data_IF_268107265781
#
_entry.id   IF_268107265781
#
_cell.length_a   1.000
_cell.length_b   1.000
_cell.length_c   1.000
_cell.angle_alpha   90.00
_cell.angle_beta   90.00
_cell.angle_gamma   90.00
#
_symmetry.space_group_name_H-M   'P 1'
#
loop_
_entity.id
_entity.type
_entity.pdbx_description
1 polymer ?
#
# COMPACT_ATOMS: atom_id res chain seq x y z
N UNK A 1 11.28 12.49 15.52
CA UNK A 1 9.84 12.86 15.33
C UNK A 1 9.45 11.44 14.83
N UNK A 2 8.57 11.01 14.81
CA UNK A 2 7.32 9.68 14.56
C UNK A 2 6.15 10.37 14.26
N UNK A 3 5.66 9.74 12.98
CA UNK A 3 4.37 10.07 12.58
C UNK A 3 3.35 8.53 12.05
N UNK A 4 2.14 8.82 11.96
CA UNK A 4 1.57 7.31 11.48
C UNK A 4 1.20 7.77 10.03
N UNK A 5 1.33 6.66 9.65
CA UNK A 5 1.55 6.52 7.99
C UNK A 5 0.14 5.52 7.98
N UNK A 6 -0.87 5.82 7.38
CA UNK A 6 -1.88 4.91 6.30
C UNK A 6 -1.66 5.07 5.22
N UNK A 7 -1.59 4.12 4.70
CA UNK A 7 -1.58 3.98 2.89
C UNK A 7 -2.28 2.70 2.74
N UNK A 8 -2.97 3.05 1.40
CA UNK A 8 -4.09 2.11 0.79
C UNK A 8 -4.01 2.19 -0.45
N UNK A 9 -3.86 0.66 -1.27
CA UNK A 9 -3.34 0.94 -2.60
C UNK A 9 -4.44 -0.26 -3.39
N UNK A 10 -4.99 0.01 -4.51
CA UNK A 10 -5.72 -0.57 -5.53
C UNK A 10 -5.32 -1.49 -6.55
N UNK A 11 -5.57 -2.59 -7.07
CA UNK A 11 -4.71 -3.05 -7.72
C UNK A 11 -5.95 -3.99 -9.11
N UNK A 12 -5.74 -3.70 -10.65
CA UNK A 12 -6.53 -4.28 -11.43
C UNK A 12 -5.80 -3.94 -12.20
N UNK A 13 -6.34 -4.58 -13.61
CA UNK A 13 -5.71 -4.86 -15.13
C UNK A 13 -6.06 -3.15 -15.70
N UNK A 14 -4.79 -2.94 -16.50
CA UNK A 14 -4.88 -1.87 -17.27
C UNK A 14 -5.42 -2.12 -18.85
N UNK A 15 -6.50 -1.02 -19.33
CA UNK A 15 -6.75 -1.24 -20.83
C UNK A 15 -5.38 -0.43 -21.80
N UNK A 16 -5.35 -1.22 -22.78
CA UNK A 16 -4.17 -0.89 -23.80
C UNK A 16 -4.54 0.47 -24.10
N UNK A 17 -3.80 1.35 -23.70
CA UNK A 17 -3.37 2.88 -24.61
C UNK A 17 -2.92 2.63 -26.07
N UNK A 18 -3.67 3.57 -27.14
CA UNK A 18 -4.10 3.68 -28.24
C UNK A 18 -2.73 4.72 -28.20
N UNK A 19 -1.58 5.08 -28.74
CA UNK A 19 -0.62 5.90 -28.99
C UNK A 19 -1.14 7.07 -29.77
N UNK A 20 -2.16 8.09 -29.05
CA UNK A 20 -1.99 9.05 -30.63
C UNK A 20 -1.15 10.53 -29.60
N UNK A 21 -0.05 10.97 -29.68
CA UNK A 21 0.62 12.04 -29.19
C UNK A 21 -0.21 13.28 -29.38
N UNK A 22 0.15 13.33 -27.80
CA UNK A 22 -0.31 14.93 -27.66
C UNK A 22 0.70 15.40 -26.24
N UNK A 23 1.14 16.50 -26.27
CA UNK A 23 2.16 16.90 -25.50
C UNK A 23 1.87 16.62 -23.93
N UNK A 24 2.45 15.85 -22.69
CA UNK A 24 2.02 15.53 -21.51
C UNK A 24 2.10 16.84 -20.54
N UNK A 25 1.62 17.75 -20.52
CA UNK A 25 1.47 18.56 -19.33
C UNK A 25 1.17 17.91 -18.13
N UNK A 26 2.25 17.86 -17.59
CA UNK A 26 2.31 16.95 -15.95
C UNK A 26 1.48 18.00 -15.30
N UNK A 27 0.14 18.45 -15.17
CA UNK A 27 -0.10 19.08 -14.29
C UNK A 27 0.12 18.23 -12.81
N UNK A 28 1.26 19.07 -11.64
CA UNK A 28 1.04 19.09 -10.47
C UNK A 28 -0.23 20.45 -9.67
N UNK A 29 -0.84 18.95 -9.72
CA UNK A 29 -2.46 19.88 -8.54
C UNK A 29 -1.99 19.38 -7.76
N UNK A 30 -2.27 20.57 -6.68
CA UNK A 30 -2.10 20.68 -5.53
C UNK A 30 -1.73 19.86 -4.33
N UNK A 31 -0.04 20.56 -4.43
CA UNK A 31 1.14 20.51 -3.33
C UNK A 31 0.35 21.13 -2.10
N UNK A 32 -0.05 20.41 -0.75
CA UNK A 32 -0.68 21.46 0.15
C UNK A 32 0.11 21.46 1.35
N UNK A 33 0.65 22.43 1.52
CA UNK A 33 1.80 22.19 3.07
C UNK A 33 1.09 21.36 4.02
N UNK A 34 1.99 20.57 4.47
CA UNK A 34 0.97 19.40 5.74
C UNK A 34 2.24 20.30 6.70
N UNK A 35 1.32 20.32 7.83
CA UNK A 35 2.83 20.73 9.12
C UNK A 35 2.26 19.41 10.02
N UNK A 36 3.18 19.13 10.56
CA UNK A 36 3.00 17.18 10.89
C UNK A 36 3.23 17.61 12.76
N UNK A 37 2.17 17.22 13.25
CA UNK A 37 2.72 17.13 14.75
C UNK A 37 3.19 15.75 15.24
N UNK A 38 3.99 16.21 16.72
CA UNK A 38 4.90 14.52 17.23
C UNK A 38 3.74 13.74 17.54
N UNK A 39 4.17 12.50 17.08
CA UNK A 39 2.71 11.70 17.41
C UNK A 39 3.48 10.40 18.27
N UNK A 40 3.07 9.75 19.29
CA UNK A 40 3.22 8.61 19.93
C UNK A 40 2.67 7.67 18.90
N UNK A 41 4.16 6.23 18.25
CA UNK A 41 3.11 5.68 17.44
C UNK A 41 3.18 4.21 18.24
N UNK A 42 2.30 3.47 18.83
CA UNK A 42 2.17 2.09 19.10
C UNK A 42 3.16 1.38 17.96
N UNK A 43 4.22 0.33 18.40
CA UNK A 43 4.00 -0.91 16.98
C UNK A 43 2.93 -1.48 16.70
N UNK A 44 2.32 -1.41 15.36
CA UNK A 44 1.34 -2.65 14.97
C UNK A 44 1.93 -3.93 15.52
N UNK A 45 0.22 -4.13 16.64
CA UNK A 45 1.07 -5.53 17.28
C UNK A 45 0.08 -6.68 15.82
N UNK A 46 0.64 -7.27 15.68
CA UNK A 46 -0.61 -8.70 15.16
C UNK A 46 -1.20 -9.61 16.26
N UNK A 47 -2.49 -9.39 16.38
CA UNK A 47 -2.91 -9.78 17.65
C UNK A 47 -3.43 -11.08 17.21
N UNK A 48 -2.82 -12.11 17.76
CA UNK A 48 -2.64 -13.49 18.40
C UNK A 48 -1.97 -14.82 16.92
N UNK A 49 -1.49 -15.62 17.36
CA UNK A 49 -0.33 -16.47 17.19
C UNK A 49 -0.74 -17.71 15.93
N UNK A 50 -2.07 -17.40 15.32
CA UNK A 50 -2.87 -17.88 14.17
C UNK A 50 -3.15 -17.16 12.86
N UNK A 51 -2.39 -16.11 12.57
CA UNK A 51 -2.56 -15.06 11.39
C UNK A 51 -1.22 -15.20 10.43
N UNK A 52 -1.49 -15.70 9.49
CA UNK A 52 -0.80 -15.77 8.35
C UNK A 52 0.24 -14.62 8.30
N UNK A 53 1.33 -13.92 8.25
CA UNK A 53 1.99 -12.39 7.85
C UNK A 53 2.69 -12.91 6.36
N UNK A 54 2.90 -12.21 5.78
CA UNK A 54 3.45 -12.34 4.30
C UNK A 54 4.79 -10.80 4.73
N UNK A 55 5.56 -11.50 4.80
CA UNK A 55 6.95 -10.35 4.41
C UNK A 55 7.40 -10.39 3.53
N UNK A 56 7.60 -8.56 3.15
CA UNK A 56 8.47 -8.35 1.75
C UNK A 56 8.12 -9.19 0.46
N UNK A 57 6.74 -9.48 0.15
CA UNK A 57 6.46 -9.80 -0.95
C UNK A 57 6.91 -10.45 -2.21
N UNK A 58 7.93 -8.68 -2.72
CA UNK A 58 8.79 -8.54 -3.57
C UNK A 58 10.55 -9.12 -3.28
N UNK A 59 10.87 -9.01 -2.52
CA UNK A 59 12.24 -9.70 -1.59
C UNK A 59 12.22 -10.87 -1.52
N UNK A 60 11.85 -12.08 -2.40
CA UNK A 60 12.09 -13.54 -2.05
C UNK A 60 13.72 -14.22 -1.56
N UNK A 61 14.35 -13.17 -1.33
CA UNK A 61 16.15 -13.45 -0.71
C UNK A 61 16.13 -12.85 0.82
N UNK A 62 14.73 -12.08 1.61
CA UNK A 62 14.82 -12.25 2.74
C UNK A 62 14.12 -12.92 3.81
N UNK A 63 14.37 -13.24 5.00
CA UNK A 63 14.23 -14.21 5.77
C UNK A 63 12.90 -13.15 6.53
N UNK A 64 11.79 -13.71 6.63
CA UNK A 64 10.16 -12.99 6.90
C UNK A 64 10.61 -13.11 8.71
N UNK A 65 10.59 -11.55 8.86
CA UNK A 65 10.41 -11.44 10.59
C UNK A 65 9.08 -10.28 10.79
N UNK A 66 8.16 -11.54 11.04
CA UNK A 66 7.11 -10.66 11.44
C UNK A 66 6.80 -9.61 12.97
N UNK A 67 7.77 -9.32 13.25
CA UNK A 67 8.27 -9.00 14.34
C UNK A 67 8.79 -7.47 14.26
N UNK A 68 9.50 -7.41 13.18
CA UNK A 68 10.17 -6.22 12.84
C UNK A 68 9.26 -4.98 12.90
N UNK A 69 10.12 -3.85 13.67
CA UNK A 69 9.05 -2.50 13.50
C UNK A 69 9.39 -2.11 12.15
N UNK A 70 10.25 -2.16 11.53
CA UNK A 70 10.36 -1.70 10.12
C UNK A 70 9.57 -1.46 8.86
N UNK A 71 9.58 -0.38 8.64
CA UNK A 71 7.88 -0.49 7.10
C UNK A 71 6.90 -0.24 7.49
N UNK A 72 5.44 -0.73 6.64
CA UNK A 72 4.12 -0.72 6.88
C UNK A 72 3.81 -2.21 6.96
N UNK A 73 3.02 -2.39 7.81
CA UNK A 73 1.92 -3.67 7.83
C UNK A 73 0.21 -3.48 8.26
N UNK A 74 -0.11 -3.88 7.40
CA UNK A 74 -1.55 -4.28 7.40
C UNK A 74 -2.54 -5.18 6.44
N UNK A 75 -3.63 -4.82 6.05
CA UNK A 75 -4.98 -5.75 6.11
C UNK A 75 -5.29 -6.58 4.65
N UNK A 76 -5.23 -6.83 4.05
CA UNK A 76 -5.80 -7.54 2.58
C UNK A 76 -7.07 -7.74 2.71
N UNK A 77 -7.67 -7.00 1.60
CA UNK A 77 -9.73 -6.58 1.01
C UNK A 77 -9.54 -7.41 -0.19
N UNK A 78 -10.43 -8.49 -0.37
CA UNK A 78 -10.63 -8.71 -1.41
C UNK A 78 -12.30 -8.35 -1.85
N UNK A 79 -12.66 -7.88 -2.50
CA UNK A 79 -13.95 -7.71 -3.37
C UNK A 79 -14.31 -7.83 -4.99
N UNK A 80 -14.53 -8.49 -5.03
CA UNK A 80 -14.70 -9.19 -6.85
C UNK A 80 -15.60 -8.39 -7.44
N UNK A 81 -15.30 -7.87 -8.79
CA UNK A 81 -15.83 -7.27 -9.01
C UNK A 81 -15.21 -5.72 -9.67
N UNK A 82 -16.06 -5.02 -10.45
CA UNK A 82 -15.08 -3.79 -10.83
C UNK A 82 -15.22 -2.66 -10.14
N UNK A 83 -14.49 -2.11 -8.93
CA UNK A 83 -14.89 -1.14 -8.44
C UNK A 83 -13.64 -0.01 -8.36
N UNK A 84 -14.02 1.48 -8.53
CA UNK A 84 -13.04 2.56 -8.62
C UNK A 84 -12.67 2.89 -7.68
N UNK A 85 -12.77 2.78 -6.17
CA UNK A 85 -12.69 3.51 -5.40
C UNK A 85 -11.50 2.43 -3.91
N UNK A 86 -10.94 2.87 -3.93
CA UNK A 86 -9.58 1.95 -2.42
C UNK A 86 -10.70 2.09 -1.44
N UNK A 87 -11.46 3.11 -0.94
CA UNK A 87 -11.99 3.22 0.38
C UNK A 87 -13.23 2.28 0.23
N UNK A 88 -14.16 1.73 -1.04
CA UNK A 88 -14.70 0.64 -1.41
C UNK A 88 -14.56 -0.59 -0.82
N UNK A 89 -12.86 -0.74 -1.20
CA UNK A 89 -12.88 -2.25 -1.05
C UNK A 89 -12.26 -2.71 0.52
N UNK A 90 -11.28 -1.27 0.97
CA UNK A 90 -11.84 -1.49 2.46
C UNK A 90 -13.21 -1.49 3.23
N UNK A 91 -13.98 -0.98 3.00
CA UNK A 91 -15.52 -0.62 4.05
C UNK A 91 -16.63 -1.75 3.28
N UNK A 92 -16.42 -2.08 2.41
CA UNK A 92 -17.29 -3.52 1.62
C UNK A 92 -16.55 -4.29 0.93
N UNK A 93 -15.05 -4.70 1.21
CA UNK A 93 -14.39 -5.81 0.78
C UNK A 93 -14.16 -6.92 1.98
N UNK A 94 -14.35 -8.00 1.98
CA UNK A 94 -13.97 -9.34 2.48
C UNK A 94 -12.64 -9.46 3.02
N UNK A 95 -12.33 -9.13 4.32
CA UNK A 95 -10.99 -8.37 4.89
C UNK A 95 -10.36 -10.18 4.81
N UNK A 96 -9.34 -10.44 4.49
CA UNK A 96 -8.70 -11.99 4.52
C UNK A 96 -8.12 -11.71 5.58
N UNK A 97 -7.70 -13.43 6.25
CA UNK A 97 -7.17 -13.69 7.25
C UNK A 97 -5.62 -13.28 7.29
N UNK A 98 -4.89 -12.44 6.81
CA UNK A 98 -3.67 -12.48 6.63
C UNK A 98 -3.26 -10.92 6.60
N UNK A 99 -1.99 -11.13 7.17
CA UNK A 99 -1.35 -10.00 7.08
C UNK A 99 -0.34 -9.86 6.61
N UNK A 100 0.41 -8.68 5.37
CA UNK A 100 1.26 -7.89 4.70
C UNK A 100 2.35 -7.19 5.34
N UNK A 101 3.29 -7.53 5.39
CA UNK A 101 4.53 -6.38 6.09
C UNK A 101 5.24 -5.56 4.83
N UNK A 102 5.37 -4.88 4.48
CA UNK A 102 6.24 -3.83 3.61
C UNK A 102 7.41 -3.08 3.98
N UNK A 103 8.60 -3.61 4.17
CA UNK A 103 9.70 -2.90 4.16
C UNK A 103 10.32 -1.89 3.17
N UNK A 104 9.95 -2.25 2.29
CA UNK A 104 9.90 -1.21 1.13
C UNK A 104 8.71 -1.26 -0.15
N UNK A 105 7.94 -0.06 -0.43
CA UNK A 105 7.25 0.23 -1.26
C UNK A 105 7.40 -0.03 -2.42
N UNK A 106 8.68 0.46 -2.77
CA UNK A 106 9.23 0.17 -4.55
C UNK A 106 8.44 -0.78 -4.99
N UNK A 107 7.80 -1.26 -5.29
CA UNK A 107 7.46 -2.78 -6.59
C UNK A 107 7.97 -2.46 -8.07
N UNK A 108 8.73 -3.28 -8.44
CA UNK A 108 9.37 -3.43 -9.47
C UNK A 108 8.25 -3.58 -10.44
N UNK A 109 8.35 -3.35 -11.61
CA UNK A 109 7.37 -3.33 -12.86
C UNK A 109 7.24 -4.96 -13.21
N UNK A 110 6.32 -5.37 -13.15
CA UNK A 110 5.30 -6.71 -13.11
C UNK A 110 4.20 -7.23 -13.89
N UNK A 111 3.77 -7.94 -14.22
CA UNK A 111 3.02 -8.67 -15.17
C UNK A 111 1.89 -8.84 -14.13
N UNK A 112 0.84 -8.31 -14.36
CA UNK A 112 -0.27 -7.81 -13.66
C UNK A 112 -1.08 -9.62 -13.58
N UNK A 113 -0.79 -10.32 -14.40
CA UNK A 113 -1.11 -11.50 -14.17
C UNK A 113 -0.09 -12.75 -13.35
N UNK A 114 0.65 -11.84 -12.21
CA UNK A 114 1.52 -12.61 -11.58
C UNK A 114 0.52 -12.56 -10.21
N UNK A 115 0.00 -11.65 -10.17
CA UNK A 115 -0.55 -11.67 -9.21
C UNK A 115 0.23 -10.98 -7.59
N UNK A 116 -0.55 -11.06 -6.36
CA UNK A 116 0.44 -10.89 -5.40
C UNK A 116 1.05 -11.53 -4.78
N UNK A 117 2.43 -11.79 -4.63
CA UNK A 117 3.27 -12.78 -4.64
C UNK A 117 3.43 -13.30 -3.01
N UNK A 118 3.83 -14.23 -2.24
CA UNK A 118 4.79 -14.05 -1.02
C UNK A 118 6.15 -14.35 -0.92
N UNK A 119 6.35 -13.89 0.08
CA UNK A 119 8.02 -14.13 0.98
C UNK A 119 8.28 -15.61 -0.02
N UNK A 120 7.76 -16.66 -0.14
CA UNK A 120 8.28 -18.11 -0.44
C UNK A 120 8.06 -18.05 -2.25
N UNK A 121 7.53 -17.10 -3.17
CA UNK A 121 7.22 -17.10 -4.32
C UNK A 121 6.27 -17.59 -5.02
N UNK A 122 5.38 -17.90 -4.01
CA UNK A 122 3.84 -18.18 -4.25
C UNK A 122 2.92 -17.06 -4.61
N UNK A 123 1.89 -17.10 -4.92
CA UNK A 123 0.68 -15.84 -5.23
C UNK A 123 -0.37 -16.45 -3.83
N UNK A 124 -0.52 -15.03 -3.14
CA UNK A 124 -1.75 -15.28 -1.47
C UNK A 124 -2.82 -15.46 -2.69
N UNK A 125 -3.60 -16.16 -2.45
CA UNK A 125 -5.32 -16.84 -2.22
C UNK A 125 -6.58 -15.90 -1.56
N UNK A 126 -7.07 -15.85 -2.01
CA UNK A 126 -8.38 -15.09 -1.83
C UNK A 126 -8.91 -16.51 -1.10
N UNK A 127 -10.20 -15.90 -0.07
CA UNK A 127 -10.92 -16.89 0.87
C UNK A 127 -11.37 -17.78 0.34
N UNK A 128 -11.27 -18.42 -1.02
CA UNK A 128 -11.56 -19.67 -1.54
C UNK A 128 -10.47 -20.14 -2.01
N UNK A 129 -9.44 -20.41 -1.70
CA UNK A 129 -8.00 -20.62 -1.82
C UNK A 129 -7.56 -19.89 -3.62
N UNK A 130 -7.94 -19.63 -4.34
CA UNK A 130 -7.90 -19.15 -5.74
C UNK A 130 -6.51 -18.27 -5.64
N UNK A 131 -5.80 -18.13 -6.70
CA UNK A 131 -4.86 -17.03 -6.40
C UNK A 131 -5.48 -15.54 -6.75
N UNK A 132 -4.68 -14.68 -5.67
CA UNK A 132 -5.02 -13.33 -5.52
C UNK A 132 -4.27 -12.50 -6.81
N UNK A 133 -5.33 -12.59 -7.63
CA UNK A 133 -4.45 -11.71 -9.02
C UNK A 133 -5.42 -10.36 -9.29
N UNK A 134 -6.50 -10.18 -8.94
CA UNK A 134 -7.07 -8.44 -9.49
C UNK A 134 -7.93 -8.34 -8.01
N UNK A 135 -8.77 -6.92 -7.95
CA UNK A 135 -9.57 -6.84 -6.83
C UNK A 135 -9.47 -6.66 -5.31
N UNK A 136 -8.24 -6.10 -5.24
CA UNK A 136 -7.66 -6.24 -4.22
C UNK A 136 -7.02 -4.96 -3.66
N UNK A 137 -7.78 -4.52 -2.25
CA UNK A 137 -6.79 -3.52 -1.56
C UNK A 137 -5.61 -3.90 -0.60
N UNK A 138 -5.11 -3.24 -0.22
CA UNK A 138 -3.73 -3.49 1.09
C UNK A 138 -4.29 -2.25 1.77
N UNK A 139 -4.30 -2.47 3.02
CA UNK A 139 -4.78 -1.27 3.92
C UNK A 139 -3.44 -1.34 5.10
N UNK A 140 -2.31 -0.51 5.06
CA UNK A 140 -0.96 -0.38 5.63
C UNK A 140 -0.45 0.41 6.07
N UNK A 141 -0.51 0.28 7.42
CA UNK A 141 0.11 0.75 8.96
C UNK A 141 1.31 1.03 8.96
N UNK A 142 2.03 2.30 9.41
CA UNK A 142 3.35 2.14 10.10
C UNK A 142 3.55 3.89 10.86
N UNK A 143 4.89 3.59 10.59
CA UNK A 143 5.71 5.25 10.92
C UNK A 143 6.18 5.79 10.06
N UNK A 144 6.28 7.50 10.12
CA UNK A 144 6.90 8.11 8.89
C UNK A 144 8.00 8.56 10.08
N UNK A 145 9.32 8.55 10.43
CA UNK A 145 9.83 8.71 11.26
C UNK A 145 11.23 9.82 10.72
N UNK A 146 11.56 10.45 11.55
CA UNK A 146 13.00 11.55 10.67
C UNK A 146 13.82 10.65 11.77
N UNK A 147 15.18 10.62 10.96
CA UNK A 147 16.37 10.23 11.52
C UNK A 147 16.94 10.86 11.95
N UNK A 148 18.08 10.99 12.93
CA UNK A 148 19.28 11.83 13.21
C UNK A 148 19.54 13.21 12.41
N UNK A 149 19.75 12.54 11.30
CA UNK A 149 20.19 13.21 9.90
C UNK A 149 19.93 14.54 9.05
N UNK A 150 17.89 13.98 9.63
CA UNK A 150 17.35 14.88 9.11
C UNK A 150 16.60 16.26 10.15
N UNK A 151 16.20 17.27 9.39
CA UNK A 151 15.72 18.26 9.80
C UNK A 151 14.04 18.02 9.97
N UNK A 152 13.50 18.41 11.04
CA UNK A 152 12.06 19.17 11.06
C UNK A 152 11.80 19.90 9.98
N UNK A 153 10.91 19.83 9.40
CA UNK A 153 10.29 20.97 8.47
C UNK A 153 9.21 20.19 7.44
N UNK A 154 9.36 20.70 6.63
CA UNK A 154 8.16 20.72 5.04
C UNK A 154 8.54 19.27 3.98
N UNK A 155 7.85 18.30 4.25
CA UNK A 155 8.12 17.47 3.48
C UNK A 155 7.24 17.49 2.44
N UNK A 156 7.73 17.15 0.76
CA UNK A 156 6.65 16.69 0.03
C UNK A 156 6.81 15.01 0.06
N UNK A 157 5.73 14.29 -0.54
CA UNK A 157 5.25 12.83 -0.44
C UNK A 157 4.75 13.03 -2.09
N UNK A 158 5.26 12.21 -3.02
CA UNK A 158 5.01 11.27 -4.11
C UNK A 158 4.61 10.34 -4.39
N UNK A 159 4.10 9.84 -4.92
CA UNK A 159 3.36 8.25 -5.07
C UNK A 159 2.89 8.24 -6.73
N UNK A 160 3.46 6.35 -7.14
CA UNK A 160 3.43 6.17 -8.30
C UNK A 160 2.36 5.00 -8.06
N UNK A 161 0.96 4.99 -8.81
CA UNK A 161 0.53 3.65 -8.30
C UNK A 161 -0.41 3.04 -9.76
N UNK A 162 -0.64 2.18 -10.15
CA UNK A 162 -1.39 1.72 -10.78
C UNK A 162 -2.20 0.44 -10.04
N UNK A 163 -3.58 0.38 -9.58
CA UNK A 163 -4.36 2.03 -9.60
C UNK A 163 -4.26 3.00 -8.73
N UNK A 164 -5.21 3.16 -8.30
CA UNK A 164 -5.22 4.35 -7.29
C UNK A 164 -4.65 4.06 -6.18
N UNK A 165 -4.10 4.99 -5.10
CA UNK A 165 -3.57 5.02 -3.26
C UNK A 165 -4.27 6.23 -3.20
N UNK A 166 -4.55 6.06 -1.68
CA UNK A 166 -4.61 7.51 -0.73
C UNK A 166 -3.31 7.30 0.15
N UNK A 167 -3.31 7.97 0.61
CA UNK A 167 -2.04 8.60 1.74
C UNK A 167 -2.26 9.23 2.73
N UNK A 168 -2.79 8.91 3.49
CA UNK A 168 -2.99 9.45 5.28
C UNK A 168 -1.87 9.89 6.13
N UNK A 169 -1.52 10.92 6.77
CA UNK A 169 -0.60 10.97 7.92
C UNK A 169 -1.15 12.05 9.03
N UNK A 170 -1.19 11.04 10.04
CA UNK A 170 -1.66 11.29 10.97
C UNK A 170 -3.16 12.16 11.05
N UNK A 171 -3.99 11.22 10.45
CA UNK A 171 -5.22 11.43 10.22
C UNK A 171 -5.73 12.59 8.92
N UNK A 172 -4.46 12.76 8.41
CA UNK A 172 -4.88 13.74 6.63
C UNK A 172 -4.47 13.18 5.50
N UNK A 173 -5.36 13.46 5.11
CA UNK A 173 -4.79 13.42 3.86
C UNK A 173 -4.18 13.39 2.87
N UNK A 174 -2.87 13.07 2.68
CA UNK A 174 -1.47 13.89 2.21
C UNK A 174 -1.70 13.54 0.30
N UNK A 175 -1.71 12.57 -0.61
CA UNK A 175 -1.90 11.92 -1.62
C UNK A 175 -3.42 11.12 -1.24
N UNK A 176 -4.19 11.41 -2.47
CA UNK A 176 -5.49 11.42 -3.07
C UNK A 176 -5.36 11.04 -4.60
N UNK A 177 -4.47 9.92 -4.56
CA UNK A 177 -4.88 9.26 -6.35
C UNK A 177 -5.82 7.93 -6.15
N UNK A 178 -6.81 8.34 -5.53
CA UNK A 178 -8.11 6.87 -5.92
C UNK A 178 -8.81 6.89 -7.15
N UNK A 179 -9.35 6.17 -7.25
CA UNK A 179 -9.84 5.53 -8.78
C UNK A 179 -9.06 4.70 -9.54
N UNK A 180 -9.73 4.37 -10.16
CA UNK A 180 -8.96 3.02 -12.19
C UNK A 180 -8.21 4.11 -12.28
N UNK A 181 -6.93 3.67 -13.07
CA UNK A 181 -6.24 4.43 -14.35
C UNK A 181 -5.96 3.39 -15.44
#
# INVERSE_FOLDING_TARGET
MKHIVELNQLWKPGFGIVLVGFGLLLSFQNCSKVNFTEGSVTPIQVAGATVDVVCDPFNVSGTCDPTSTKGLIGNVYHLPGEYDSVDRYISSGQKLDIYVQMSNLNIPTRSWSSGFPTSAGSTLKDAKGEALIEFFALDLKGAFVLTSNQTEGAYDFGVAADDGLILDIDGKTIVNNDGSH
#
